data_IF_364884967073
#
_entry.id   IF_364884967073
#
_cell.length_a   1.000
_cell.length_b   1.000
_cell.length_c   1.000
_cell.angle_alpha   90.00
_cell.angle_beta   90.00
_cell.angle_gamma   90.00
#
_symmetry.space_group_name_H-M   'P 1'
#
loop_
_entity.id
_entity.type
_entity.pdbx_description
1 polymer ?
#
# COMPACT_ATOMS: atom_id res chain seq x y z
N UNK A 1 53.73 -1.73 37.20
CA UNK A 1 52.55 -2.38 38.33
C UNK A 1 51.54 -2.23 37.51
N UNK A 2 50.83 -3.14 36.38
CA UNK A 2 49.83 -3.15 35.70
C UNK A 2 48.75 -4.11 36.40
N UNK A 3 47.01 -4.05 36.55
CA UNK A 3 46.14 -4.27 36.15
C UNK A 3 44.97 -3.87 35.75
N UNK A 4 44.39 -4.63 34.24
CA UNK A 4 42.58 -4.67 34.32
C UNK A 4 42.02 -3.47 33.96
N UNK A 5 41.29 -3.44 33.05
CA UNK A 5 40.56 -4.48 31.82
C UNK A 5 39.14 -4.15 31.33
N UNK A 6 39.16 -4.53 29.95
CA UNK A 6 37.53 -4.12 29.02
C UNK A 6 37.69 -3.45 28.24
N UNK A 7 37.84 -4.69 27.02
CA UNK A 7 36.96 -5.78 26.04
C UNK A 7 35.77 -4.35 25.22
N UNK A 8 36.25 -4.06 24.35
CA UNK A 8 35.40 -4.30 23.09
C UNK A 8 35.61 -5.39 21.67
N UNK A 9 34.87 -6.25 21.55
CA UNK A 9 35.09 -7.44 20.29
C UNK A 9 35.57 -7.30 19.12
N UNK A 10 36.18 -8.03 18.55
CA UNK A 10 36.04 -8.31 16.96
C UNK A 10 34.87 -8.15 16.56
N UNK A 11 34.64 -8.01 15.14
CA UNK A 11 33.40 -8.11 14.31
C UNK A 11 33.96 -8.98 13.00
N UNK A 12 33.54 -9.82 12.80
CA UNK A 12 34.45 -10.51 11.49
C UNK A 12 34.22 -9.59 10.51
N UNK A 13 34.65 -8.65 9.43
CA UNK A 13 35.26 -9.11 7.70
C UNK A 13 34.30 -10.10 7.26
N UNK A 14 33.40 -9.02 6.06
CA UNK A 14 32.63 -9.43 4.72
C UNK A 14 33.27 -8.02 3.63
N UNK A 15 34.69 -8.64 2.94
CA UNK A 15 34.41 -7.50 1.97
C UNK A 15 33.68 -7.81 0.72
N UNK A 16 33.18 -7.41 -0.23
CA UNK A 16 33.44 -7.19 -1.49
C UNK A 16 32.09 -8.54 -2.28
N UNK A 17 31.32 -8.28 -3.01
CA UNK A 17 31.23 -7.24 -4.32
C UNK A 17 30.56 -8.00 -5.03
N UNK A 18 29.32 -7.50 -5.20
CA UNK A 18 28.44 -7.32 -6.44
C UNK A 18 27.81 -5.39 -6.79
N UNK A 19 28.31 -5.28 -8.02
CA UNK A 19 27.24 -4.12 -9.32
C UNK A 19 26.02 -4.49 -9.04
N UNK A 20 25.19 -3.31 -8.56
CA UNK A 20 24.07 -2.73 -9.78
C UNK A 20 23.71 -1.90 -9.40
N UNK A 21 24.41 -0.70 -10.03
CA UNK A 21 23.84 0.87 -10.57
C UNK A 21 22.47 0.51 -11.17
N UNK A 22 21.49 0.98 -10.98
CA UNK A 22 20.59 1.19 -11.61
C UNK A 22 19.41 2.20 -11.17
N UNK A 23 19.45 3.39 -11.44
CA UNK A 23 18.64 4.50 -11.73
C UNK A 23 17.45 3.74 -12.45
N UNK A 24 16.49 4.54 -11.46
CA UNK A 24 15.42 4.20 -11.96
C UNK A 24 14.29 5.77 -11.76
N UNK A 25 15.28 6.72 -12.67
CA UNK A 25 14.59 8.08 -12.68
C UNK A 25 13.48 7.89 -13.99
N UNK A 26 12.25 8.49 -13.84
CA UNK A 26 11.63 8.81 -14.56
C UNK A 26 10.34 8.41 -15.68
N UNK A 27 9.32 7.92 -14.64
CA UNK A 27 8.24 8.80 -15.28
C UNK A 27 6.94 8.78 -14.68
N UNK A 28 6.58 9.50 -13.71
CA UNK A 28 5.16 9.81 -13.38
C UNK A 28 5.01 11.15 -14.41
N UNK A 29 4.81 10.65 -15.58
CA UNK A 29 3.77 11.76 -16.02
C UNK A 29 2.80 11.66 -16.25
N UNK A 30 2.21 12.68 -16.14
CA UNK A 30 0.12 13.06 -16.33
C UNK A 30 -0.26 12.60 -14.85
N UNK A 31 -0.02 13.70 -14.39
CA UNK A 31 -1.50 13.58 -13.46
C UNK A 31 -2.11 15.03 -14.21
N UNK A 32 -3.00 14.77 -14.75
CA UNK A 32 -4.35 15.08 -15.07
C UNK A 32 -5.56 14.58 -16.23
N UNK A 33 -6.65 14.13 -15.12
CA UNK A 33 -7.94 14.65 -15.50
C UNK A 33 -8.91 13.98 -14.59
N UNK A 34 -10.26 14.88 -14.50
CA UNK A 34 -11.56 14.37 -14.39
C UNK A 34 -11.51 13.97 -12.88
N UNK A 35 -11.43 15.27 -11.78
CA UNK A 35 -12.72 15.02 -10.68
C UNK A 35 -13.71 15.17 -11.55
N UNK A 36 -14.68 14.72 -10.06
CA UNK A 36 -16.16 15.03 -9.99
C UNK A 36 -17.51 14.04 -10.76
N UNK A 37 -17.87 12.91 -9.78
CA UNK A 37 -19.31 12.18 -10.34
C UNK A 37 -18.73 11.39 -11.43
N UNK A 38 -19.16 10.08 -11.24
CA UNK A 38 -19.48 8.96 -12.43
C UNK A 38 -18.50 8.27 -12.54
N UNK A 39 -17.07 8.72 -13.05
CA UNK A 39 -15.98 8.16 -13.92
C UNK A 39 -14.36 7.80 -13.21
N UNK A 40 -14.88 7.76 -11.84
CA UNK A 40 -13.85 7.16 -11.05
C UNK A 40 -13.07 5.87 -10.49
N UNK A 41 -13.97 5.28 -10.77
CA UNK A 41 -13.22 3.75 -10.83
C UNK A 41 -12.99 3.13 -11.67
N UNK A 42 -12.67 3.73 -13.01
CA UNK A 42 -11.72 3.25 -13.59
C UNK A 42 -10.52 3.56 -13.65
N UNK A 43 -10.11 4.88 -12.55
CA UNK A 43 -8.43 4.51 -12.37
C UNK A 43 -7.98 4.44 -11.25
N UNK A 44 -9.02 3.85 -9.96
CA UNK A 44 -8.76 2.73 -9.51
C UNK A 44 -8.64 1.04 -9.95
N UNK A 45 -9.35 0.80 -11.01
CA UNK A 45 -9.10 -0.46 -11.37
C UNK A 45 -7.61 -0.74 -12.51
N UNK A 46 -7.32 0.52 -12.78
CA UNK A 46 -6.07 0.74 -13.50
C UNK A 46 -4.75 0.63 -12.57
N UNK A 47 -5.25 0.95 -11.62
CA UNK A 47 -3.92 0.62 -10.50
C UNK A 47 -3.79 -0.90 -9.67
N UNK A 48 -5.29 -1.43 -9.76
CA UNK A 48 -5.28 -2.81 -9.54
C UNK A 48 -4.75 -3.59 -9.97
N UNK A 49 -4.88 -3.38 -11.63
CA UNK A 49 -4.51 -4.22 -12.52
C UNK A 49 -3.00 -3.94 -12.68
N UNK A 50 -1.98 -3.36 -12.61
CA UNK A 50 -1.16 -2.73 -12.60
C UNK A 50 -0.08 -3.88 -11.13
N UNK A 51 -1.32 -4.05 -10.10
CA UNK A 51 -0.75 -4.52 -8.98
C UNK A 51 -1.58 -6.25 -8.72
N UNK A 52 -2.12 -6.72 -9.40
CA UNK A 52 -2.76 -7.58 -9.75
C UNK A 52 -1.38 -8.72 -10.26
N UNK A 53 -1.79 -9.87 -9.33
CA UNK A 53 -0.80 -11.29 -9.39
C UNK A 53 0.50 -10.79 -8.52
N UNK A 54 0.81 -9.53 -8.43
CA UNK A 54 2.21 -9.11 -7.56
C UNK A 54 2.06 -8.93 -5.68
N UNK A 55 0.51 -9.31 -4.97
CA UNK A 55 0.18 -8.86 -3.64
C UNK A 55 0.91 -7.56 -3.36
N UNK A 56 0.35 -6.53 -4.21
CA UNK A 56 1.25 -5.30 -3.62
C UNK A 56 -0.23 -4.52 -3.66
N UNK A 57 0.08 -3.51 -2.75
CA UNK A 57 -1.16 -2.15 -2.61
C UNK A 57 -0.39 -1.11 -2.82
N UNK A 58 -1.45 -0.39 -3.10
CA UNK A 58 -1.27 1.23 -2.87
C UNK A 58 -2.19 1.97 -2.58
N UNK A 59 -1.15 2.95 -1.71
CA UNK A 59 -1.86 4.05 -0.76
C UNK A 59 -2.04 5.52 -1.52
N UNK A 60 -3.30 5.33 -1.90
CA UNK A 60 -4.11 6.68 -1.91
C UNK A 60 -4.39 7.92 -1.27
N UNK A 61 -3.71 9.36 -1.48
CA UNK A 61 -4.34 10.83 -0.64
C UNK A 61 -6.27 10.94 -1.34
N UNK A 62 -6.04 11.69 -0.66
CA UNK A 62 -7.57 12.57 -0.70
C UNK A 62 -7.61 12.98 -2.25
N UNK A 63 -6.60 13.25 -2.76
CA UNK A 63 -6.34 13.77 -4.23
C UNK A 63 -6.28 12.75 -5.51
N UNK A 64 -6.80 11.14 -4.86
CA UNK A 64 -6.39 10.46 -5.42
C UNK A 64 -4.65 9.90 -6.31
N UNK A 65 -3.79 10.67 -5.14
CA UNK A 65 -2.33 10.07 -5.58
C UNK A 65 -2.00 9.40 -5.05
N UNK A 66 -1.00 8.51 -5.60
CA UNK A 66 -0.24 7.76 -5.12
C UNK A 66 1.00 7.93 -4.18
N UNK A 67 0.75 7.79 -2.63
CA UNK A 67 1.67 8.07 -1.93
C UNK A 67 2.33 7.08 -1.49
N UNK A 68 2.49 5.95 -2.09
CA UNK A 68 3.37 4.67 -1.69
C UNK A 68 2.48 3.51 -2.26
N UNK A 69 3.43 2.68 -2.51
CA UNK A 69 3.64 1.22 -2.67
C UNK A 69 4.12 0.37 -2.20
N UNK A 70 3.50 -0.43 -1.54
CA UNK A 70 3.85 -1.71 -0.56
C UNK A 70 3.38 -3.17 -0.76
N UNK A 71 3.96 -3.58 -0.03
CA UNK A 71 2.87 -5.61 -0.44
C UNK A 71 1.85 -5.81 0.98
N UNK A 72 0.99 -6.38 0.11
CA UNK A 72 -0.01 -6.40 1.26
C UNK A 72 -0.11 -6.90 2.46
N UNK A 73 0.97 -7.83 2.98
CA UNK A 73 1.35 -8.03 4.03
C UNK A 73 1.86 -6.75 5.12
N UNK A 74 2.33 -6.07 4.68
CA UNK A 74 2.64 -4.21 5.35
C UNK A 74 1.24 -3.73 5.18
N UNK A 75 0.46 -3.75 4.59
CA UNK A 75 -1.27 -2.59 4.76
C UNK A 75 -1.42 -2.87 5.68
N UNK A 76 -2.03 -3.57 6.54
CA UNK A 76 -2.35 -3.14 7.90
C UNK A 76 -1.64 -2.61 9.01
N UNK A 77 0.09 -2.87 8.76
CA UNK A 77 0.66 -1.89 9.67
C UNK A 77 0.90 -0.78 9.22
N UNK A 78 0.63 -0.42 7.93
CA UNK A 78 1.02 1.07 7.14
C UNK A 78 -0.54 1.39 7.20
N UNK A 79 -1.45 1.23 7.32
CA UNK A 79 -2.98 1.56 7.39
C UNK A 79 -3.15 1.99 8.91
N UNK A 80 -2.41 1.24 9.97
CA UNK A 80 -2.58 1.66 11.38
C UNK A 80 -1.63 2.83 12.02
N UNK A 81 -0.07 2.82 10.84
CA UNK A 81 1.18 3.80 11.43
C UNK A 81 0.31 4.99 9.70
N UNK A 82 0.05 4.75 8.94
CA UNK A 82 -0.20 5.90 8.03
C UNK A 82 -1.20 7.08 8.46
N UNK A 83 -0.68 8.12 7.41
CA UNK A 83 -1.71 9.44 7.85
C UNK A 83 -2.56 9.79 6.64
N UNK A 84 -3.23 10.52 6.62
CA UNK A 84 -3.94 11.28 5.15
C UNK A 84 -4.09 9.67 3.94
N UNK A 85 -4.31 8.60 4.30
CA UNK A 85 -5.06 7.90 3.09
C UNK A 85 -6.23 7.83 3.02
N UNK A 86 -6.53 8.19 1.37
CA UNK A 86 -8.47 8.32 1.57
C UNK A 86 -8.48 7.00 0.94
N UNK A 87 -7.90 6.32 0.11
CA UNK A 87 -8.03 5.23 -0.54
C UNK A 87 -7.42 4.30 -0.78
N UNK A 88 -7.15 2.80 -0.81
CA UNK A 88 -6.11 1.76 -0.47
C UNK A 88 -7.04 0.97 -1.85
N UNK A 89 -5.88 0.44 -2.27
CA UNK A 89 -6.16 -0.23 -3.90
C UNK A 89 -4.87 -1.42 -3.16
N UNK A 90 -5.27 -2.92 -3.35
CA UNK A 90 -4.72 -3.64 -3.39
C UNK A 90 -5.10 -5.19 -4.04
N UNK A 91 -3.76 -5.97 -4.45
CA UNK A 91 -4.23 -7.35 -5.13
C UNK A 91 -4.92 -8.32 -3.56
N UNK A 92 -6.02 -8.29 -3.73
CA UNK A 92 -6.23 -9.16 -2.58
C UNK A 92 -7.99 -9.36 -2.07
N UNK A 93 -7.82 -10.21 -1.06
CA UNK A 93 -9.28 -10.23 -0.65
C UNK A 93 -9.59 -8.99 0.04
N UNK A 94 -10.91 -8.14 0.27
CA UNK A 94 -11.29 -7.15 1.06
C UNK A 94 -11.99 -8.08 2.18
N UNK A 95 -11.54 -8.18 3.37
CA UNK A 95 -11.77 -8.76 4.45
C UNK A 95 -12.74 -7.80 5.48
N UNK A 96 -13.24 -8.15 6.44
CA UNK A 96 -14.29 -7.51 7.87
C UNK A 96 -12.89 -6.82 8.94
N UNK A 97 -11.85 -7.24 8.98
CA UNK A 97 -10.80 -6.61 9.13
C UNK A 97 -10.30 -5.54 9.07
N UNK A 98 -9.85 -5.41 7.67
CA UNK A 98 -9.93 -4.32 6.93
C UNK A 98 -10.63 -2.99 6.83
N UNK A 99 -11.57 -3.61 6.47
CA UNK A 99 -12.83 -2.62 6.29
C UNK A 99 -12.98 -2.09 8.06
N UNK A 100 -12.98 -2.48 9.38
CA UNK A 100 -12.65 -1.92 10.08
C UNK A 100 -11.54 -1.09 10.56
N UNK A 101 -10.20 -1.86 10.40
CA UNK A 101 -9.22 -0.74 10.04
C UNK A 101 -9.39 0.14 9.67
N UNK A 102 -10.62 0.10 8.45
CA UNK A 102 -10.06 1.64 7.48
C UNK A 102 -11.38 1.96 7.74
N UNK A 103 -12.57 2.03 8.26
CA UNK A 103 -13.55 2.32 9.07
C UNK A 103 -12.91 3.58 10.08
N UNK A 104 -11.72 3.24 11.18
CA UNK A 104 -11.02 3.37 12.55
C UNK A 104 -10.01 4.69 11.55
N UNK A 105 -9.87 4.58 10.07
CA UNK A 105 -8.70 5.81 10.13
C UNK A 105 -9.19 6.42 9.01
N UNK A 106 -10.87 6.55 8.86
CA UNK A 106 -11.70 7.64 7.79
C UNK A 106 -11.05 7.13 6.35
N UNK A 107 -10.77 5.87 6.12
CA UNK A 107 -11.06 5.78 4.78
C UNK A 107 -11.72 5.57 4.07
N UNK A 108 -12.15 6.52 3.12
CA UNK A 108 -13.47 5.78 1.97
C UNK A 108 -13.75 5.33 0.64
N UNK A 109 -12.18 4.97 0.48
CA UNK A 109 -12.52 4.22 -0.82
C UNK A 109 -11.40 2.77 -0.14
N UNK A 110 -12.47 1.64 -0.72
CA UNK A 110 -11.46 0.50 -0.71
C UNK A 110 -11.28 -0.55 -1.94
N UNK A 111 -10.31 -0.28 -2.55
CA UNK A 111 -10.18 -1.54 -3.93
C UNK A 111 -9.72 -2.63 -3.58
N UNK A 112 -10.21 -4.06 -4.15
CA UNK A 112 -9.73 -5.18 -3.68
C UNK A 112 -10.24 -5.89 -5.04
N UNK A 113 -9.55 -7.45 -5.07
CA UNK A 113 -10.03 -8.20 -6.33
C UNK A 113 -10.97 -8.78 -6.21
N UNK A 114 -11.14 -8.88 -4.85
CA UNK A 114 -12.72 -9.77 -4.73
C UNK A 114 -13.04 -9.39 -3.10
N UNK A 115 -14.17 -9.29 -3.26
CA UNK A 115 -15.17 -9.34 -1.77
C UNK A 115 -14.88 -10.34 -0.96
N UNK A 116 -14.28 -10.60 0.44
CA UNK A 116 -14.65 -11.49 1.22
C UNK A 116 -15.66 -11.60 2.11
N UNK A 117 -15.83 -12.46 3.74
CA UNK A 117 -17.03 -12.75 4.33
C UNK A 117 -17.27 -11.63 4.68
N UNK A 118 -17.95 -10.26 4.22
CA UNK A 118 -18.43 -9.39 4.85
C UNK A 118 -19.61 -9.37 5.38
N UNK A 119 -19.68 -9.12 6.79
CA UNK A 119 -21.75 -9.33 6.97
C UNK A 119 -21.83 -7.90 7.08
N UNK A 120 -21.37 -7.12 7.36
CA UNK A 120 -21.89 -5.55 7.52
C UNK A 120 -20.87 -4.59 6.68
N UNK A 121 -21.66 -3.32 6.17
CA UNK A 121 -20.80 -2.65 5.32
C UNK A 121 -20.81 -1.63 5.78
N UNK A 122 -20.21 -0.99 6.59
CA UNK A 122 -20.36 0.07 6.89
C UNK A 122 -20.45 1.57 6.14
N UNK A 123 -21.62 2.46 6.48
CA UNK A 123 -21.95 3.56 5.12
C UNK A 123 -21.20 4.07 4.86
N UNK A 124 -20.07 4.96 5.38
CA UNK A 124 -18.87 5.47 5.46
C UNK A 124 -17.57 5.37 4.70
N UNK A 125 -17.42 3.60 4.59
CA UNK A 125 -16.24 3.23 3.34
C UNK A 125 -17.57 2.44 2.48
N UNK A 126 -16.97 2.80 0.89
CA UNK A 126 -17.06 2.17 -0.35
C UNK A 126 -16.22 1.09 -0.46
N UNK A 127 -16.70 0.24 -0.93
CA UNK A 127 -15.86 -0.82 -1.49
C UNK A 127 -16.05 -0.92 -3.18
N UNK A 128 -15.10 -1.12 -3.84
CA UNK A 128 -14.87 -1.37 -5.11
C UNK A 128 -14.32 -2.66 -5.36
N UNK A 129 -14.66 -3.89 -5.96
CA UNK A 129 -13.99 -4.87 -6.06
C UNK A 129 -13.81 -5.02 -8.06
N UNK A 130 -12.89 -5.89 -8.21
CA UNK A 130 -13.03 -5.98 -9.65
C UNK A 130 -14.06 -7.05 -9.69
N UNK A 131 -14.84 -6.57 -10.88
CA UNK A 131 -16.39 -7.03 -11.33
C UNK A 131 -15.35 -8.61 -12.29
N UNK A 132 -15.39 -9.43 -11.93
CA UNK A 132 -15.56 -10.60 -12.77
C UNK A 132 -16.66 -10.75 -13.51
N UNK A 133 -16.59 -9.94 -15.22
CA UNK A 133 -17.23 -10.07 -16.27
C UNK A 133 -17.33 -11.50 -16.56
#
# INVERSE_FOLDING_TARGET
MPKDRGEAKEFHRVTTSDTSSTELSEETKEVEKAAASGGKETGYLGILDDVAGSLKAVLLDSKDKEIKKIPVRELTDELQKGKDIQTVVFDGIITQRLLDIAHSKNIKNIVGVKMGNVVKKPKTVRVITRRET
#
